data_IF_214405693245
#
_entry.id   IF_214405693245
#
_cell.length_a   1.000
_cell.length_b   1.000
_cell.length_c   1.000
_cell.angle_alpha   90.00
_cell.angle_beta   90.00
_cell.angle_gamma   90.00
#
_symmetry.space_group_name_H-M   'P 1'
#
loop_
_entity.id
_entity.type
_entity.pdbx_description
1 polymer ?
#
# COMPACT_ATOMS: atom_id res chain seq x y z
N UNK A 1 -11.52 12.30 -0.78
CA UNK A 1 -10.72 13.35 -0.03
C UNK A 1 -9.17 13.03 -0.20
N UNK A 2 -8.86 13.26 -0.70
CA UNK A 2 -7.21 12.94 -0.79
C UNK A 2 -6.88 13.01 0.75
N UNK A 3 -5.68 12.17 1.13
CA UNK A 3 -5.25 12.67 2.76
C UNK A 3 -4.23 10.98 3.43
N UNK A 4 -3.38 11.26 3.85
CA UNK A 4 -2.74 10.49 3.98
C UNK A 4 -3.30 9.20 5.37
N UNK A 5 -4.74 8.92 5.41
CA UNK A 5 -5.83 8.13 6.29
C UNK A 5 -5.58 7.00 5.14
N UNK A 6 -5.23 7.27 4.08
CA UNK A 6 -5.06 6.19 3.33
C UNK A 6 -4.59 5.35 3.53
N UNK A 7 -2.76 6.00 3.66
CA UNK A 7 -1.76 5.10 4.31
C UNK A 7 -2.06 3.99 5.23
N UNK A 8 -2.43 4.67 6.16
CA UNK A 8 -2.59 3.77 7.44
C UNK A 8 -3.47 2.58 6.60
N UNK A 9 -4.93 3.33 6.04
CA UNK A 9 -5.63 2.11 6.05
C UNK A 9 -4.88 0.61 4.89
N UNK A 10 -4.07 1.07 4.21
CA UNK A 10 -3.28 0.29 3.33
C UNK A 10 -2.18 -0.67 4.09
N UNK A 11 -1.60 -0.11 5.23
CA UNK A 11 -0.62 -0.62 6.23
C UNK A 11 -1.49 -1.44 6.92
N UNK A 12 -2.11 -1.02 7.71
CA UNK A 12 -3.44 -1.43 8.27
C UNK A 12 -4.00 -3.13 8.18
N UNK A 13 -4.56 -2.99 7.22
CA UNK A 13 -5.28 -3.50 6.52
C UNK A 13 -4.74 -5.28 6.18
N UNK A 14 -3.44 -4.74 5.37
CA UNK A 14 -2.21 -5.28 4.92
C UNK A 14 -1.77 -6.70 6.27
N UNK A 15 -1.08 -5.83 7.26
CA UNK A 15 -1.11 -6.27 8.52
C UNK A 15 -2.05 -7.21 9.37
N UNK A 16 -3.34 -6.59 9.29
CA UNK A 16 -4.40 -7.25 9.65
C UNK A 16 -4.77 -8.65 9.10
N UNK A 17 -4.39 -8.68 8.09
CA UNK A 17 -4.41 -9.86 6.85
C UNK A 17 -3.15 -10.88 7.15
N UNK A 18 -1.98 -10.11 7.12
CA UNK A 18 -0.90 -11.21 7.37
C UNK A 18 -1.32 -11.93 8.78
N UNK A 19 -1.60 -11.05 9.62
CA UNK A 19 -2.06 -11.56 11.29
C UNK A 19 -3.19 -12.84 11.16
N UNK A 20 -4.23 -12.50 10.64
CA UNK A 20 -5.58 -13.48 10.36
C UNK A 20 -5.16 -14.41 9.67
N UNK A 21 -4.46 -14.63 8.69
CA UNK A 21 -3.75 -15.84 8.30
C UNK A 21 -3.10 -16.84 8.68
N UNK A 22 -2.88 -16.46 10.03
CA UNK A 22 -1.94 -17.63 10.72
C UNK A 22 -0.47 -17.51 10.60
N UNK A 23 -0.17 -16.13 9.64
CA UNK A 23 1.39 -16.10 9.31
C UNK A 23 2.22 -15.78 10.34
N UNK A 24 3.41 -16.35 10.63
CA UNK A 24 4.36 -15.32 11.26
C UNK A 24 3.96 -14.90 12.84
N UNK A 25 2.98 -15.21 13.82
CA UNK A 25 2.95 -14.47 14.68
C UNK A 25 2.80 -12.95 14.62
N UNK A 26 2.04 -12.35 13.71
CA UNK A 26 2.33 -10.42 14.03
C UNK A 26 1.22 -10.37 15.56
N UNK A 27 1.64 -9.32 15.61
CA UNK A 27 0.99 -8.84 17.05
C UNK A 27 -0.12 -6.95 16.73
N UNK A 28 -0.47 -7.35 17.43
CA UNK A 28 -1.08 -5.46 17.17
C UNK A 28 -0.44 -4.75 17.69
N UNK A 29 0.94 -4.52 18.24
CA UNK A 29 2.07 -3.82 18.59
C UNK A 29 2.93 -3.79 17.33
N UNK A 30 2.82 -5.25 16.42
CA UNK A 30 3.63 -4.60 15.33
C UNK A 30 2.55 -3.97 14.45
N UNK A 31 1.50 -3.86 14.76
CA UNK A 31 0.48 -3.20 13.90
C UNK A 31 0.51 -1.76 13.73
N UNK A 32 0.36 -1.27 15.14
CA UNK A 32 0.90 -0.04 16.09
C UNK A 32 2.28 0.47 15.23
N UNK A 33 3.02 -0.61 15.43
CA UNK A 33 4.64 -0.14 14.89
C UNK A 33 4.38 0.48 13.42
N UNK A 34 3.81 -0.29 12.44
CA UNK A 34 3.69 0.05 11.24
C UNK A 34 2.71 1.49 11.38
N UNK A 35 1.87 1.55 12.30
CA UNK A 35 1.32 3.29 12.40
C UNK A 35 2.25 4.36 12.68
N UNK A 36 3.16 4.00 13.21
CA UNK A 36 4.10 5.07 14.07
C UNK A 36 5.27 5.01 12.69
N UNK A 37 5.87 4.45 12.17
CA UNK A 37 6.72 4.49 10.89
C UNK A 37 5.91 4.95 9.46
N UNK A 38 4.35 4.91 9.77
CA UNK A 38 3.64 5.41 8.43
C UNK A 38 3.38 7.07 9.20
N UNK A 39 3.10 7.41 10.40
CA UNK A 39 2.94 8.89 10.78
C UNK A 39 4.56 9.92 10.23
N UNK A 40 5.64 9.23 10.52
CA UNK A 40 6.71 9.74 10.08
C UNK A 40 7.07 10.30 8.82
N UNK A 41 6.31 9.66 7.55
CA UNK A 41 6.66 9.48 6.91
C UNK A 41 5.34 10.17 5.68
N UNK A 42 4.56 9.57 5.70
CA UNK A 42 2.95 10.22 4.80
C UNK A 42 2.27 11.35 5.27
N UNK A 43 3.15 12.48 4.66
CA UNK A 43 2.84 13.70 4.70
C UNK A 43 1.78 13.96 3.50
N UNK A 44 0.59 14.70 3.75
CA UNK A 44 -0.79 15.18 3.27
C UNK A 44 0.03 15.98 2.07
N UNK A 45 -0.11 15.22 0.74
CA UNK A 45 -0.02 16.24 -0.16
C UNK A 45 1.90 15.87 -1.02
N UNK A 46 2.56 15.31 -0.22
CA UNK A 46 3.58 15.61 -0.96
C UNK A 46 3.96 14.65 -1.56
N UNK A 47 3.29 13.38 -2.41
CA UNK A 47 3.51 12.89 -3.48
C UNK A 47 3.73 14.07 -4.83
N UNK A 48 2.88 14.72 -4.38
CA UNK A 48 3.27 15.99 -5.29
C UNK A 48 4.09 16.57 -5.40
N UNK A 49 4.81 16.80 -4.30
CA UNK A 49 5.90 17.90 -4.18
C UNK A 49 7.09 17.02 -4.08
N UNK A 50 7.31 15.60 -3.93
CA UNK A 50 8.34 14.87 -4.10
C UNK A 50 8.96 13.64 -4.34
N UNK A 51 7.25 13.40 -4.77
CA UNK A 51 7.10 12.34 -5.66
C UNK A 51 7.09 10.86 -4.90
N UNK A 52 6.63 11.15 -3.59
CA UNK A 52 6.64 9.71 -2.41
C UNK A 52 5.25 9.89 -2.19
N UNK A 53 4.14 9.00 -2.89
CA UNK A 53 2.77 8.32 -2.16
C UNK A 53 3.65 8.49 -0.56
N UNK A 54 2.53 8.59 0.49
CA UNK A 54 2.30 7.82 1.43
C UNK A 54 2.19 6.35 2.05
N UNK A 55 1.42 5.77 1.12
CA UNK A 55 1.21 4.34 0.74
C UNK A 55 2.66 3.79 0.69
N UNK A 56 3.50 4.52 -0.33
CA UNK A 56 4.45 3.59 -0.12
C UNK A 56 5.24 3.49 1.03
N UNK A 57 5.53 4.33 1.83
CA UNK A 57 6.42 3.97 3.58
C UNK A 57 5.56 3.18 4.12
N UNK A 58 4.26 3.43 3.75
CA UNK A 58 3.21 2.43 4.82
C UNK A 58 3.33 1.04 4.42
N UNK A 59 3.49 0.97 3.32
CA UNK A 59 3.87 -0.86 2.64
C UNK A 59 5.33 -1.27 2.93
N UNK A 60 6.07 -0.13 2.92
CA UNK A 60 7.49 -0.29 3.47
C UNK A 60 7.50 -0.62 5.01
N UNK A 61 6.78 0.47 5.89
CA UNK A 61 6.69 -0.37 7.42
C UNK A 61 6.32 -1.71 7.58
N UNK A 62 4.76 -2.01 6.32
CA UNK A 62 4.69 -3.66 6.64
C UNK A 62 5.87 -4.38 6.58
N UNK A 63 6.82 -4.46 5.17
CA UNK A 63 7.86 -5.24 5.40
C UNK A 63 8.83 -5.21 6.18
N UNK A 64 9.40 -3.97 6.33
CA UNK A 64 10.38 -3.83 7.33
C UNK A 64 9.92 -4.30 8.34
N UNK A 65 9.00 -4.28 9.48
CA UNK A 65 8.78 -4.81 10.50
C UNK A 65 8.27 -6.71 10.64
N UNK A 66 7.75 -7.30 9.60
CA UNK A 66 6.98 -8.24 9.19
C UNK A 66 8.86 -9.21 8.63
N UNK A 67 9.98 -8.94 8.55
CA UNK A 67 10.89 -9.18 8.34
C UNK A 67 12.37 -8.54 9.03
N UNK A 68 11.65 -7.80 9.70
CA UNK A 68 12.87 -6.83 10.86
C UNK A 68 13.97 -6.29 9.98
N UNK A 69 13.48 -5.53 8.90
CA UNK A 69 15.02 -4.93 7.97
C UNK A 69 15.16 -3.52 8.62
N UNK A 70 16.25 -3.24 8.82
CA UNK A 70 16.97 -2.37 9.19
C UNK A 70 17.94 -1.93 8.43
N UNK A 71 18.67 -0.86 8.50
CA UNK A 71 20.03 -0.08 7.86
C UNK A 71 20.94 -1.27 8.12
N UNK A 72 21.91 -1.48 6.91
CA UNK A 72 22.98 -2.61 7.12
C UNK A 72 22.69 -4.25 6.75
N UNK A 73 21.53 -4.63 6.96
CA UNK A 73 20.67 -5.71 6.45
C UNK A 73 21.06 -6.07 5.30
N UNK A 74 21.56 -6.71 4.73
CA UNK A 74 21.60 -7.50 3.44
C UNK A 74 20.27 -7.49 2.52
N UNK A 75 19.71 -9.06 2.72
CA UNK A 75 18.57 -9.31 2.66
C UNK A 75 16.87 -8.37 2.57
N UNK A 76 17.07 -8.37 3.89
CA UNK A 76 15.78 -7.71 4.43
C UNK A 76 15.82 -6.28 4.00
N UNK A 77 16.65 -6.08 3.91
CA UNK A 77 16.74 -4.31 3.43
C UNK A 77 16.30 -4.35 1.81
N UNK A 78 16.79 -5.21 1.36
CA UNK A 78 16.38 -5.20 -0.32
C UNK A 78 15.29 -6.06 -0.46
N UNK A 79 14.42 -6.57 0.13
CA UNK A 79 13.29 -6.95 0.19
C UNK A 79 11.83 -6.11 0.26
N UNK A 80 12.30 -5.10 1.31
CA UNK A 80 12.11 -3.83 1.59
C UNK A 80 11.93 -3.05 1.14
N UNK A 81 12.60 -2.56 0.35
CA UNK A 81 12.82 -1.58 -0.81
C UNK A 81 12.12 -2.17 -2.15
N UNK A 82 12.56 -3.46 -2.69
CA UNK A 82 11.38 -3.92 -3.75
C UNK A 82 10.39 -3.70 -3.73
N UNK A 83 9.88 -3.96 -2.44
CA UNK A 83 8.44 -3.63 -2.35
C UNK A 83 7.68 -2.33 -2.49
N UNK A 84 8.44 -1.65 -1.96
CA UNK A 84 8.09 -0.17 -2.05
C UNK A 84 8.64 0.10 -3.74
N UNK A 85 8.99 -0.38 -4.01
CA UNK A 85 9.81 -0.04 -5.72
C UNK A 85 8.81 -0.45 -6.98
N UNK A 86 8.25 -1.61 -6.22
CA UNK A 86 7.22 -2.38 -7.50
C UNK A 86 5.84 -1.62 -6.85
N UNK A 87 5.46 -1.00 -5.64
CA UNK A 87 4.58 -0.12 -5.12
C UNK A 87 4.38 1.45 -6.01
N UNK A 88 5.11 1.73 -5.97
CA UNK A 88 5.84 3.43 -6.49
C UNK A 88 5.64 2.81 -7.96
N UNK A 89 5.87 1.99 -8.96
CA UNK A 89 5.83 1.61 -9.88
C UNK A 89 4.51 1.37 -10.41
N UNK A 90 3.30 0.97 -9.56
CA UNK A 90 2.05 0.48 -9.98
C UNK A 90 1.52 2.24 -9.55
N UNK A 91 1.64 2.59 -8.85
CA UNK A 91 1.02 3.95 -8.20
C UNK A 91 1.14 5.23 -9.53
N UNK A 92 2.52 5.07 -10.18
CA UNK A 92 2.89 6.22 -11.23
C UNK A 92 2.20 5.51 -12.28
N UNK A 93 1.79 4.24 -12.68
CA UNK A 93 0.59 3.95 -14.03
C UNK A 93 -0.38 4.40 -13.61
N UNK A 94 -0.94 4.36 -12.34
CA UNK A 94 -2.37 4.86 -12.04
C UNK A 94 -2.89 6.55 -11.79
N UNK A 95 -1.10 7.33 -11.93
CA UNK A 95 -1.03 8.50 -11.56
C UNK A 95 -1.76 9.71 -12.98
N UNK A 96 -2.45 10.56 -12.65
CA UNK A 96 -3.08 11.63 -13.20
C UNK A 96 -3.62 12.08 -12.12
N UNK A 97 -4.92 12.79 -12.51
CA UNK A 97 -6.15 13.08 -11.39
C UNK A 97 -5.57 12.38 -9.96
N UNK A 98 -4.49 12.77 -8.79
CA UNK A 98 -4.50 11.55 -7.67
C UNK A 98 -5.91 11.15 -7.17
N UNK A 99 -5.56 10.12 -7.16
CA UNK A 99 -6.87 9.05 -6.33
C UNK A 99 -5.93 7.82 -5.53
N UNK A 100 -6.39 8.60 -3.89
CA UNK A 100 -5.50 8.06 -2.91
C UNK A 100 -6.37 6.67 -2.67
N UNK A 101 -7.66 6.33 -3.43
CA UNK A 101 -8.56 5.01 -3.45
C UNK A 101 -8.06 4.11 -4.02
N UNK A 102 -7.60 4.27 -5.30
CA UNK A 102 -7.05 3.57 -6.38
C UNK A 102 -5.52 3.20 -6.09
N UNK A 103 -4.92 4.21 -5.57
CA UNK A 103 -3.31 3.71 -4.86
C UNK A 103 -3.78 2.67 -3.96
N UNK A 104 -4.56 2.65 -3.13
CA UNK A 104 -4.37 1.71 -2.06
C UNK A 104 -4.87 0.37 -2.73
N UNK A 105 -5.58 0.30 -3.53
CA UNK A 105 -6.47 -0.90 -4.08
C UNK A 105 -5.29 -1.84 -4.55
N UNK A 106 -4.05 -0.84 -5.85
CA UNK A 106 -2.76 -1.48 -6.57
C UNK A 106 -1.71 -1.77 -5.13
N UNK A 107 -1.80 -1.04 -4.52
CA UNK A 107 -0.48 -1.29 -3.75
C UNK A 107 -0.94 -2.48 -2.96
N UNK A 108 -2.05 -2.94 -2.54
CA UNK A 108 -2.27 -4.52 -1.44
C UNK A 108 -2.44 -4.93 -2.49
N UNK A 109 -3.04 -5.23 -4.02
CA UNK A 109 -2.70 -6.12 -5.54
C UNK A 109 -0.99 -6.28 -5.02
N UNK A 110 -0.87 -5.88 -5.48
CA UNK A 110 1.20 -5.56 -5.48
C UNK A 110 1.84 -6.00 -4.15
N UNK A 111 1.19 -5.92 -3.51
CA UNK A 111 1.96 -6.01 -2.48
C UNK A 111 1.66 -7.68 -1.56
N UNK A 112 0.02 -7.96 -1.93
CA UNK A 112 0.25 -9.57 -1.59
C UNK A 112 0.74 -10.77 -2.81
N UNK A 113 0.98 -9.97 -3.85
CA UNK A 113 1.72 -10.67 -5.23
C UNK A 113 3.05 -11.02 -4.60
N UNK A 114 3.68 -10.02 -4.41
CA UNK A 114 5.27 -9.99 -3.69
C UNK A 114 5.28 -10.55 -2.48
N UNK A 115 4.37 -10.51 -1.41
CA UNK A 115 4.25 -11.45 -0.13
C UNK A 115 4.61 -13.03 -0.60
N UNK A 116 3.68 -13.40 -1.47
CA UNK A 116 3.83 -14.51 -2.33
C UNK A 116 4.91 -14.78 -2.78
N UNK A 117 5.70 -14.21 -3.73
CA UNK A 117 7.00 -14.20 -4.04
C UNK A 117 7.81 -14.31 -3.15
N UNK A 118 8.29 -13.34 -2.33
CA UNK A 118 9.16 -13.38 -1.68
C UNK A 118 9.54 -13.91 -0.08
N UNK A 119 8.09 -14.14 0.51
CA UNK A 119 8.42 -14.80 1.66
C UNK A 119 6.69 -16.01 1.86
N UNK A 120 6.25 -16.37 1.06
CA UNK A 120 5.85 -17.45 0.78
C UNK A 120 4.28 -17.25 1.44
N UNK A 121 3.83 -16.24 1.98
CA UNK A 121 2.81 -15.32 3.00
C UNK A 121 1.93 -15.52 1.45
N UNK A 122 0.78 -16.53 1.41
CA UNK A 122 -0.80 -16.51 0.50
C UNK A 122 -1.72 -16.17 1.33
N UNK A 123 -2.17 -14.74 0.63
CA UNK A 123 -3.55 -14.12 1.47
C UNK A 123 -4.45 -14.23 -0.04
N UNK A 124 -5.54 -14.04 0.80
CA UNK A 124 -6.73 -14.07 -0.19
C UNK A 124 -6.75 -12.83 -1.09
N UNK A 125 -7.27 -12.96 -2.09
CA UNK A 125 -7.30 -12.51 -3.26
C UNK A 125 -8.84 -12.19 -3.98
N UNK A 126 -9.66 -11.53 -3.56
CA UNK A 126 -10.49 -11.21 -4.74
C UNK A 126 -10.75 -10.89 -5.81
N UNK A 127 -11.76 -10.69 -6.45
CA UNK A 127 -11.63 -9.97 -8.35
C UNK A 127 -11.90 -8.74 -7.44
N UNK A 128 -11.32 -7.90 -8.87
CA UNK A 128 -10.67 -6.82 -9.05
C UNK A 128 -12.09 -6.04 -8.56
N UNK A 129 -12.41 -4.99 -7.30
CA UNK A 129 -13.21 -4.18 -6.54
C UNK A 129 -13.77 -3.81 -7.34
N UNK A 130 -15.11 -3.48 -8.22
CA UNK A 130 -15.68 -2.15 -8.88
C UNK A 130 -15.97 -0.92 -7.82
N UNK A 131 -15.45 0.32 -8.38
CA UNK A 131 -15.65 1.88 -7.63
C UNK A 131 -16.71 2.22 -7.95
N UNK A 132 -17.37 2.39 -6.10
CA UNK A 132 -18.41 2.92 -5.87
C UNK A 132 -18.35 4.24 -5.54
N UNK A 133 -17.36 5.16 -6.10
CA UNK A 133 -16.81 6.55 -6.11
C UNK A 133 -16.91 7.53 -7.00
N UNK A 134 -17.29 7.10 -8.14
CA UNK A 134 -16.10 8.22 -9.33
C UNK A 134 -16.98 9.24 -8.94
N UNK A 135 -18.54 9.70 -8.72
CA UNK A 135 -19.30 10.81 -8.57
C UNK A 135 -18.20 11.71 -7.33
N UNK A 136 -17.44 11.10 -6.41
CA UNK A 136 -16.34 11.56 -5.08
C UNK A 136 -15.43 11.76 -5.57
N UNK A 137 -14.95 12.94 -6.66
CA UNK A 137 -13.38 13.03 -6.84
C UNK A 137 -13.26 14.35 -7.37
N UNK A 138 -12.97 15.59 -6.25
CA UNK A 138 -13.16 16.64 -6.29
C UNK A 138 -11.73 16.86 -7.46
N UNK A 139 -10.70 16.24 -7.26
CA UNK A 139 -9.67 16.72 -8.23
C UNK A 139 -9.69 16.04 -10.04
N UNK A 140 -10.81 15.37 -10.33
CA UNK A 140 -10.74 14.16 -11.54
C UNK A 140 -11.07 13.06 -11.31
N UNK A 141 -11.78 12.03 -12.07
CA UNK A 141 -12.01 11.04 -11.57
C UNK A 141 -11.39 9.98 -13.15
N UNK A 142 -10.36 9.23 -13.16
CA UNK A 142 -9.81 9.11 -14.60
C UNK A 142 -10.56 8.02 -15.58
N UNK A 143 -11.84 7.70 -14.85
CA UNK A 143 -13.34 7.04 -15.51
C UNK A 143 -12.52 5.72 -16.07
N UNK A 144 -12.86 5.98 -17.78
CA UNK A 144 -12.05 4.96 -18.42
C UNK A 144 -10.53 4.17 -18.56
N UNK A 145 -10.39 5.16 -18.14
CA UNK A 145 -8.76 4.78 -17.21
C UNK A 145 -7.99 4.46 -16.62
N UNK A 146 -9.05 3.80 -15.60
CA UNK A 146 -9.08 3.52 -14.15
C UNK A 146 -9.15 1.96 -14.52
N UNK A 147 -8.28 1.18 -13.55
CA UNK A 147 -8.72 -0.07 -13.84
C UNK A 147 -9.98 -0.75 -12.91
N UNK A 148 -10.72 0.39 -11.67
CA UNK A 148 -11.61 -0.07 -11.19
C UNK A 148 -13.09 0.84 -11.60
N UNK A 149 -12.69 1.30 -12.70
CA UNK A 149 -13.83 1.87 -13.00
C UNK A 149 -14.90 0.81 -13.94
N UNK A 150 -16.03 0.90 -14.08
CA UNK A 150 -16.81 0.06 -14.31
C UNK A 150 -18.27 1.15 -15.48
N UNK A 151 -18.29 1.21 -17.06
CA UNK A 151 -19.39 1.46 -17.29
C UNK A 151 -20.80 0.90 -16.25
N UNK A 152 -20.94 1.53 -16.21
CA UNK A 152 -22.71 1.55 -15.60
C UNK A 152 -23.73 0.94 -16.60
#
# INVERSE_FOLDING_TARGET
MLGCHHAYIAGGALMAAIKNSGSRGITNEDIKEVFRRTERQAHGGYCGLTGVCGIVPAIGAVFGVLIGSKCGKDEEQRLTMEAVTRVTGAITELTGPSCCKAYVRVALEVSVAYLRQALGIELPMQDVPTCKHTDRHLHGCRKERCPYFKLS
#
